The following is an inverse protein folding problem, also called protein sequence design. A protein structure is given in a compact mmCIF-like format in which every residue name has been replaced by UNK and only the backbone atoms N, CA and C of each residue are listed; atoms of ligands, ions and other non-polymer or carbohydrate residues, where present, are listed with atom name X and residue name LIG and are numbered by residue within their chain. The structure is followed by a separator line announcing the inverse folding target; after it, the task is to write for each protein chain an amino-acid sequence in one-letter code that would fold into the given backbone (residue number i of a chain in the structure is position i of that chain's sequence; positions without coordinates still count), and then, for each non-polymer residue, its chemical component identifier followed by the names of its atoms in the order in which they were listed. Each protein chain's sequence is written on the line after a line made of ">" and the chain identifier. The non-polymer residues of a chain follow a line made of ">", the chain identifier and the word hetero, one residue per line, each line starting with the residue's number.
data_IF_022214950976
#
_entry.id   IF_022214950976
#
_cell.length_a   1.000
_cell.length_b   1.000
_cell.length_c   1.000
_cell.angle_alpha   90.00
_cell.angle_beta   90.00
_cell.angle_gamma   90.00
#
_symmetry.space_group_name_H-M   'P 1'
#
loop_
_entity.id
_entity.type
_entity.pdbx_description
1 polymer ?
#
# COMPACT_ATOMS: atom_id res chain seq x y z
N UNK A 1 -11.32 -5.61 -0.98
CA UNK A 1 -11.26 -4.74 -0.69
C UNK A 1 -11.19 -4.72 0.67
N UNK A 2 -10.83 -4.07 2.14
CA UNK A 2 -11.03 -3.80 2.85
C UNK A 2 -10.81 -2.30 3.31
N UNK A 3 -11.52 -1.31 3.96
CA UNK A 3 -11.22 -0.38 4.56
C UNK A 3 -11.74 0.24 5.92
N UNK A 4 -11.05 1.19 6.70
CA UNK A 4 -11.57 1.44 8.21
C UNK A 4 -12.01 2.72 8.30
N UNK A 5 -12.30 3.83 8.21
CA UNK A 5 -12.69 5.07 9.40
C UNK A 5 -11.99 5.32 10.25
N UNK A 6 -11.33 5.91 10.36
CA UNK A 6 -10.41 6.33 11.95
C UNK A 6 -10.78 6.94 12.51
N UNK A 7 -11.31 6.74 13.48
CA UNK A 7 -11.73 7.24 14.89
C UNK A 7 -11.84 7.23 15.70
N UNK A 8 -10.40 7.59 16.85
CA UNK A 8 -10.04 6.73 17.74
C UNK A 8 -10.44 7.56 19.17
N UNK A 9 -11.43 8.24 19.15
CA UNK A 9 -12.58 9.03 20.18
C UNK A 9 -13.79 7.48 20.11
N UNK A 10 -13.89 7.48 19.07
CA UNK A 10 -15.03 6.87 19.48
C UNK A 10 -14.90 4.86 19.12
N UNK A 11 -13.72 4.53 18.58
CA UNK A 11 -13.56 2.39 18.57
C UNK A 11 -12.49 2.74 19.78
N UNK A 12 -11.94 3.37 19.80
CA UNK A 12 -10.61 3.47 20.83
C UNK A 12 -9.40 3.28 20.01
N UNK A 13 -9.15 2.79 18.95
CA UNK A 13 -8.07 1.95 17.87
C UNK A 13 -7.78 2.74 17.56
N UNK A 14 -6.49 2.53 17.53
CA UNK A 14 -4.97 3.16 16.82
C UNK A 14 -5.21 2.54 15.32
N UNK A 15 -4.67 3.47 14.37
CA UNK A 15 -4.79 2.93 12.49
C UNK A 15 -3.92 1.58 12.40
N UNK A 16 -3.02 1.27 13.65
CA UNK A 16 -2.09 0.24 13.36
C UNK A 16 -2.98 -1.13 13.90
N UNK A 17 -3.44 -0.92 15.03
CA UNK A 17 -4.69 -1.72 15.25
C UNK A 17 -5.47 -2.28 14.33
N UNK A 18 -6.13 -1.13 13.78
CA UNK A 18 -6.94 -1.48 12.04
C UNK A 18 -6.26 -2.18 11.48
N UNK A 19 -5.20 -1.79 11.17
CA UNK A 19 -3.99 -2.36 10.64
C UNK A 19 -4.07 -4.32 10.55
N UNK A 20 -3.93 -4.56 11.86
CA UNK A 20 -3.74 -5.58 12.56
C UNK A 20 -5.13 -6.74 12.07
N UNK A 21 -6.41 -5.61 12.69
CA UNK A 21 -7.55 -6.34 12.43
C UNK A 21 -7.89 -6.65 10.77
N UNK A 22 -7.55 -5.65 10.23
CA UNK A 22 -7.62 -6.24 8.59
C UNK A 22 -7.19 -7.23 8.01
N UNK A 23 -5.74 -7.50 8.57
CA UNK A 23 -4.94 -8.30 7.76
C UNK A 23 -5.94 -9.85 8.72
N UNK A 24 -5.77 -9.62 9.92
CA UNK A 24 -6.10 -10.91 10.40
C UNK A 24 -8.20 -11.23 9.87
N UNK A 25 -8.89 -10.71 9.29
CA UNK A 25 -10.02 -10.50 8.75
C UNK A 25 -9.91 -11.10 7.41
N UNK A 26 -8.52 -10.78 6.93
CA UNK A 26 -8.65 -11.44 5.59
C UNK A 26 -8.03 -12.72 5.61
N UNK A 27 -7.12 -13.08 6.55
CA UNK A 27 -6.77 -14.57 6.38
C UNK A 27 -8.02 -15.60 7.26
N UNK A 28 -8.82 -14.96 8.19
CA UNK A 28 -9.60 -15.76 8.95
C UNK A 28 -10.87 -16.15 8.04
N UNK A 29 -11.47 -14.33 8.09
CA UNK A 29 -13.19 -14.38 7.26
C UNK A 29 -12.78 -14.71 5.97
N UNK A 30 -12.02 -13.66 5.14
CA UNK A 30 -11.97 -13.77 3.65
C UNK A 30 -11.17 -14.78 2.95
N UNK A 31 -10.36 -15.58 3.92
CA UNK A 31 -9.58 -16.50 3.13
C UNK A 31 -8.76 -16.26 2.20
N UNK A 32 -8.18 -15.00 2.03
CA UNK A 32 -7.12 -14.67 1.08
C UNK A 32 -6.24 -15.77 0.96
N UNK A 33 -5.16 -15.72 0.38
CA UNK A 33 -4.27 -16.75 0.34
C UNK A 33 -3.26 -15.85 -0.64
N UNK A 34 -2.09 -14.90 0.38
CA UNK A 34 -1.26 -13.99 -0.02
C UNK A 34 0.37 -14.50 0.64
N UNK A 35 0.80 -14.64 0.29
CA UNK A 35 2.98 -14.73 0.77
C UNK A 35 2.91 -13.00 1.17
N UNK A 36 2.86 -12.04 0.44
CA UNK A 36 3.67 -11.10 0.97
C UNK A 36 2.31 -9.89 0.94
N UNK A 37 3.14 -8.92 2.22
CA UNK A 37 2.63 -7.82 3.01
C UNK A 37 3.59 -6.73 2.36
N UNK A 38 2.64 -5.64 1.49
CA UNK A 38 3.19 -3.95 1.13
C UNK A 38 2.90 -3.67 1.68
N UNK A 39 3.39 -2.31 2.33
CA UNK A 39 3.39 -1.03 2.93
C UNK A 39 4.15 -0.32 2.81
N UNK A 40 3.79 1.11 3.19
CA UNK A 40 4.67 2.12 3.39
C UNK A 40 5.57 2.36 4.34
N UNK A 41 6.30 3.38 4.34
CA UNK A 41 7.10 3.71 5.29
C UNK A 41 6.18 4.10 6.81
N UNK A 42 5.40 4.25 6.94
CA UNK A 42 4.14 4.80 8.01
C UNK A 42 4.10 3.46 8.66
N UNK A 43 3.74 2.54 8.21
CA UNK A 43 3.34 1.48 8.91
C UNK A 43 4.64 0.04 8.97
N UNK A 44 5.86 0.92 8.80
CA UNK A 44 7.27 0.05 8.89
C UNK A 44 7.74 0.60 10.81
N UNK A 45 6.45 -0.08 11.51
CA UNK A 45 6.82 -0.09 12.87
C UNK A 45 7.39 -1.61 12.93
N UNK A 46 8.01 -1.39 14.55
CA UNK A 46 8.69 -2.91 14.98
C UNK A 46 7.19 -4.17 15.09
N UNK A 47 5.96 -3.98 15.47
CA UNK A 47 5.08 -3.72 16.38
C UNK A 47 4.04 -4.34 15.14
N UNK A 48 4.22 -3.72 14.09
CA UNK A 48 3.24 -4.45 12.72
C UNK A 48 4.20 -5.38 12.01
N UNK A 49 5.91 -4.70 12.10
CA UNK A 49 6.48 -5.97 11.13
C UNK A 49 6.78 -7.16 11.74
N UNK A 50 6.93 -7.34 13.50
CA UNK A 50 6.76 -8.79 14.17
C UNK A 50 5.62 -9.35 14.10
N UNK A 51 4.61 -8.58 13.84
CA UNK A 51 3.18 -9.29 13.57
C UNK A 51 3.20 -9.74 12.20
N UNK A 52 3.46 -9.21 11.26
CA UNK A 52 3.17 -9.72 10.30
C UNK A 52 4.32 -11.29 9.77
N UNK A 53 5.22 -11.17 10.81
CA UNK A 53 5.95 -12.08 11.16
C UNK A 53 5.74 -13.02 11.94
N UNK A 54 4.74 -13.16 12.53
CA UNK A 54 4.22 -13.73 13.76
C UNK A 54 2.89 -14.46 12.80
N UNK A 55 2.52 -13.79 11.85
CA UNK A 55 1.48 -14.67 10.26
C UNK A 55 2.36 -15.59 9.76
N UNK A 56 3.33 -15.83 9.74
CA UNK A 56 4.05 -16.55 8.60
C UNK A 56 4.39 -15.68 7.14
N UNK A 57 4.25 -14.67 7.11
CA UNK A 57 3.84 -13.55 6.37
C UNK A 57 5.25 -12.68 5.61
N UNK A 58 5.56 -12.89 4.67
CA UNK A 58 6.64 -11.83 4.16
C UNK A 58 6.45 -10.56 4.02
N UNK A 59 6.93 -9.84 4.69
CA UNK A 59 6.61 -8.46 4.18
C UNK A 59 7.92 -7.64 3.60
N UNK A 60 7.58 -6.16 3.01
CA UNK A 60 8.20 -5.50 2.34
C UNK A 60 7.46 -3.96 2.31
N UNK A 61 8.68 -3.27 3.45
CA UNK A 61 8.26 -2.07 3.57
C UNK A 61 9.89 -0.86 3.41
N UNK A 62 9.34 0.48 3.17
CA UNK A 62 10.84 1.64 3.17
C UNK A 62 10.57 2.03 4.26
N UNK A 63 11.94 2.08 4.68
CA UNK A 63 12.50 2.54 6.25
C UNK A 63 12.65 4.10 6.09
N UNK A 64 12.34 5.09 6.61
CA UNK A 64 12.86 6.44 7.17
C UNK A 64 14.34 6.34 6.99
N UNK A 65 14.93 7.16 6.68
CA UNK A 65 16.36 7.72 6.24
C UNK A 65 16.95 7.42 7.23
N UNK A 66 16.39 8.16 8.54
CA UNK A 66 17.16 8.11 9.93
C UNK A 66 16.81 6.56 10.65
N UNK A 67 16.58 5.72 10.37
CA UNK A 67 15.91 4.70 10.97
C UNK A 67 17.97 3.78 11.64
N UNK A 68 17.59 4.02 12.57
CA UNK A 68 18.73 3.14 13.63
C UNK A 68 18.72 1.64 12.79
N UNK A 69 19.93 1.26 12.76
CA UNK A 69 20.27 0.18 12.29
C UNK A 69 22.04 -0.41 12.25
N UNK A 70 22.18 -1.35 12.68
CA UNK A 70 23.59 -2.19 12.83
C UNK A 70 23.71 -3.27 11.47
N UNK A 71 24.97 -2.90 10.80
CA UNK A 71 25.23 -4.33 9.72
C UNK A 71 26.56 -4.61 10.16
N UNK A 72 26.75 -4.15 11.37
CA UNK A 72 28.56 -4.98 11.77
C UNK A 72 28.17 -5.88 12.64
N UNK A 73 27.25 -6.34 12.67
CA UNK A 73 26.89 -7.71 14.09
C UNK A 73 27.26 -7.43 15.46
N UNK A 74 27.49 -5.67 16.13
CA UNK A 74 27.19 -5.50 17.43
C UNK A 74 28.40 -4.75 17.41
N UNK A 75 29.31 -5.24 16.50
CA UNK A 75 30.86 -4.29 16.82
C UNK A 75 30.80 -2.97 16.72
N UNK A 76 30.13 -2.52 15.90
CA UNK A 76 29.74 -1.02 15.81
C UNK A 76 28.54 -0.57 16.51
N UNK A 77 28.19 1.02 17.08
CA UNK A 77 27.24 1.78 17.29
C UNK A 77 26.05 1.70 16.19
N UNK A 78 24.61 1.36 16.70
CA UNK A 78 23.41 1.54 15.55
C UNK A 78 23.94 2.95 14.86
N UNK A 79 23.46 3.64 13.59
CA UNK A 79 23.58 4.17 12.58
C UNK A 79 22.50 4.52 12.04
N UNK A 80 22.39 5.61 11.08
CA UNK A 80 21.39 5.94 10.14
C UNK A 80 21.43 5.20 9.23
N UNK A 81 20.52 4.65 8.32
CA UNK A 81 20.08 3.85 7.33
C UNK A 81 20.87 4.48 6.30
N UNK A 82 20.56 5.85 5.92
CA UNK A 82 21.56 6.41 5.09
C UNK A 82 22.64 6.43 5.06
N UNK A 83 23.39 6.50 6.52
CA UNK A 83 24.90 6.21 7.06
C UNK A 83 25.46 5.44 6.21
N UNK A 84 24.84 3.99 5.92
CA UNK A 84 25.65 3.29 5.82
C UNK A 84 26.51 2.88 4.46
N UNK A 85 27.88 2.27 4.76
CA UNK A 85 28.30 2.43 3.92
C UNK A 85 28.03 0.50 2.62
N UNK A 86 28.25 0.91 1.30
CA UNK A 86 27.43 -0.43 0.78
C UNK A 86 28.62 -1.00 -0.38
N UNK A 87 29.02 -1.99 -0.35
CA UNK A 87 30.43 -2.22 -1.84
C UNK A 87 29.07 -2.41 -2.71
N UNK A 88 29.53 -2.77 -4.08
CA UNK A 88 29.13 -3.50 -5.24
C UNK A 88 27.96 -4.76 -5.04
N UNK A 89 28.36 -5.43 -4.69
CA UNK A 89 28.09 -6.99 -4.31
C UNK A 89 26.67 -6.68 -3.29
N UNK A 90 26.81 -5.97 -2.01
CA UNK A 90 25.75 -5.66 -0.99
C UNK A 90 24.98 -4.27 -1.91
N UNK A 91 25.16 -3.66 -2.87
CA UNK A 91 24.17 -3.20 -3.93
C UNK A 91 23.29 -4.04 -4.51
N UNK A 92 23.63 -5.48 -4.94
CA UNK A 92 23.09 -6.17 -5.80
C UNK A 92 22.18 -7.28 -4.86
N UNK A 93 22.78 -7.74 -3.85
CA UNK A 93 22.59 -8.58 -2.97
C UNK A 93 21.11 -8.19 -1.88
N UNK A 94 21.10 -6.76 -1.51
CA UNK A 94 20.99 -6.75 -0.28
C UNK A 94 21.86 -6.83 0.82
N UNK A 95 21.94 -6.65 2.21
CA UNK A 95 22.60 -6.79 3.42
C UNK A 95 21.66 -6.92 4.79
N UNK A 96 22.14 -8.19 5.97
CA UNK A 96 21.90 -8.57 6.65
C UNK A 96 21.78 -7.44 8.11
N UNK A 97 20.53 -6.90 8.58
CA UNK A 97 20.95 -5.49 9.41
C UNK A 97 19.93 -6.78 10.41
N UNK A 98 20.44 -5.63 11.56
CA UNK A 98 19.14 -5.89 12.48
C UNK A 98 18.90 -4.17 12.86
N UNK A 99 17.52 -4.07 13.41
CA UNK A 99 17.26 -3.34 13.10
C UNK A 99 16.95 -2.17 14.88
N UNK A 100 17.28 -1.47 15.65
CA UNK A 100 18.01 -0.81 16.89
C UNK A 100 16.17 -0.87 17.30
N UNK A 101 15.92 -1.08 19.22
CA UNK A 101 14.74 -1.74 19.27
C UNK A 101 13.98 -2.71 19.00
N UNK A 102 14.45 -4.08 18.05
CA UNK A 102 13.85 -5.11 17.72
C UNK A 102 14.46 -5.93 18.18
N UNK A 103 13.54 -7.23 18.57
CA UNK A 103 14.61 -8.59 19.46
C UNK A 103 15.69 -8.88 19.02
N UNK A 104 16.79 -9.16 19.91
CA UNK A 104 18.40 -8.95 20.24
C UNK A 104 18.27 -10.00 19.15
N UNK A 105 17.97 -10.97 18.40
CA UNK A 105 18.08 -12.45 16.84
C UNK A 105 17.43 -11.43 15.60
N UNK A 106 16.26 -10.67 16.17
CA UNK A 106 15.98 -10.48 14.68
C UNK A 106 17.10 -9.62 13.68
N UNK A 107 17.01 -10.79 12.50
CA UNK A 107 17.88 -9.91 11.05
C UNK A 107 16.51 -9.56 10.36
N UNK A 108 16.76 -8.91 9.90
CA UNK A 108 15.97 -8.50 8.25
C UNK A 108 16.90 -8.13 6.83
N UNK A 109 16.83 -8.75 5.90
CA UNK A 109 17.48 -8.13 5.06
C UNK A 109 17.08 -6.66 3.94
N UNK A 110 18.02 -6.02 3.86
CA UNK A 110 17.97 -4.49 3.60
C UNK A 110 18.33 -4.02 2.19
N UNK A 111 17.76 -3.61 1.34
CA UNK A 111 18.06 -2.83 0.17
C UNK A 111 17.55 -1.63 -0.14
N UNK A 112 19.71 -1.04 -0.98
CA UNK A 112 18.85 0.06 -1.57
C UNK A 112 18.59 0.41 -2.81
N UNK A 113 17.08 0.82 -2.92
CA UNK A 113 16.85 0.68 -4.51
C UNK A 113 16.84 2.11 -4.91
N UNK A 114 17.27 2.49 -5.76
CA UNK A 114 17.61 3.76 -6.12
C UNK A 114 16.56 4.29 -7.37
N UNK A 115 15.38 5.46 -6.94
CA UNK A 115 14.51 5.43 -7.72
C UNK A 115 14.42 6.53 -8.87
N UNK A 116 15.26 7.34 -8.32
CA UNK A 116 15.87 8.79 -9.03
C UNK A 116 17.03 9.28 -8.90
N UNK A 117 17.44 10.45 -9.47
CA UNK A 117 18.77 11.08 -8.67
C UNK A 117 18.62 11.74 -7.45
N UNK A 118 17.50 12.28 -6.94
CA UNK A 118 16.89 12.60 -5.28
C UNK A 118 16.61 11.80 -4.48
N UNK A 119 16.34 10.44 -5.15
CA UNK A 119 15.22 9.37 -4.78
C UNK A 119 15.99 7.71 -4.07
N UNK A 120 16.27 7.63 -2.69
CA UNK A 120 16.76 6.42 -2.43
C UNK A 120 15.52 5.83 -1.57
N UNK A 121 14.85 4.12 -2.40
CA UNK A 121 14.26 4.05 -1.18
C UNK A 121 15.05 3.01 -0.08
N UNK A 122 14.60 2.77 0.81
CA UNK A 122 15.81 1.56 2.19
C UNK A 122 14.52 0.58 2.12
N UNK A 123 14.69 -0.84 1.35
CA UNK A 123 13.53 -1.50 1.26
C UNK A 123 13.99 -2.69 2.63
N UNK A 124 13.31 -2.93 3.48
CA UNK A 124 13.51 -4.14 4.15
C UNK A 124 12.49 -5.21 4.54
N UNK A 125 12.82 -6.40 4.30
CA UNK A 125 12.22 -7.69 4.46
C UNK A 125 12.36 -9.01 5.23
N UNK A 126 11.40 -9.47 6.03
CA UNK A 126 11.77 -10.96 6.62
C UNK A 126 12.34 -11.82 6.26
N UNK A 127 12.39 -11.78 4.55
CA UNK A 127 12.48 -13.09 3.78
C UNK A 127 14.15 -12.89 3.22
N UNK A 128 14.86 -13.45 4.46
CA UNK A 128 16.65 -13.72 4.60
C UNK A 128 16.82 -14.55 3.39
N UNK A 129 16.61 -15.15 2.36
CA UNK A 129 16.51 -15.67 1.33
C UNK A 129 16.33 -15.03 0.14
N UNK A 130 15.97 -13.79 0.11
CA UNK A 130 16.04 -12.87 -0.89
C UNK A 130 17.54 -12.50 -0.87
N UNK A 131 18.10 -12.19 -2.25
CA UNK A 131 19.10 -12.00 -2.36
C UNK A 131 19.87 -10.83 -3.56
N UNK A 132 18.39 -10.56 -4.48
CA UNK A 132 18.00 -9.03 -5.35
C UNK A 132 17.67 -8.43 -5.34
N UNK A 133 18.23 -7.32 -5.41
CA UNK A 133 18.16 -5.97 -5.52
C UNK A 133 16.62 -5.58 -6.39
N UNK A 134 16.89 -6.22 -7.42
CA UNK A 134 16.13 -6.17 -8.63
C UNK A 134 14.85 -6.72 -8.51
N UNK A 135 14.90 -7.72 -7.91
CA UNK A 135 13.55 -8.83 -7.49
C UNK A 135 12.89 -7.79 -6.52
N UNK A 136 13.69 -7.45 -5.37
CA UNK A 136 12.89 -6.44 -4.18
C UNK A 136 12.15 -4.85 -4.75
N UNK A 137 12.83 -4.45 -6.00
CA UNK A 137 12.67 -4.03 -6.85
C UNK A 137 11.14 -4.02 -7.08
N UNK A 138 11.24 -5.02 -8.29
CA UNK A 138 9.60 -5.61 -8.57
C UNK A 138 8.72 -5.62 -7.84
N UNK A 139 8.91 -6.57 -6.11
CA UNK A 139 8.36 -6.39 -5.52
C UNK A 139 7.15 -5.43 -5.15
N UNK A 140 8.09 -4.86 -5.17
CA UNK A 140 7.96 -2.76 -4.44
C UNK A 140 7.12 -2.06 -5.48
N UNK A 141 7.22 -2.47 -6.79
CA UNK A 141 6.53 -2.25 -7.59
C UNK A 141 5.30 -2.06 -7.88
N UNK A 142 4.58 -3.54 -7.49
CA UNK A 142 3.38 -3.43 -7.37
C UNK A 142 2.33 -3.07 -6.28
N UNK A 143 3.44 -2.52 -5.17
CA UNK A 143 3.05 -1.30 -4.32
C UNK A 143 2.06 0.16 -4.77
N UNK A 144 2.90 -0.02 -5.60
CA UNK A 144 2.43 1.47 -6.68
C UNK A 144 1.26 1.32 -7.44
N UNK A 145 0.56 0.07 -7.45
CA UNK A 145 -0.65 -0.18 -7.91
C UNK A 145 -1.64 0.40 -6.39
N UNK A 146 -1.79 0.54 -5.65
CA UNK A 146 -2.66 0.97 -4.57
C UNK A 146 -2.62 2.75 -4.71
N UNK A 147 -1.68 3.24 -5.37
CA UNK A 147 -1.65 4.36 -5.48
C UNK A 147 -2.03 4.80 -6.86
N UNK A 148 -2.37 3.77 -7.69
CA UNK A 148 -2.76 4.09 -9.12
C UNK A 148 -4.67 4.09 -8.58
N UNK A 149 -4.87 2.47 -7.46
CA UNK A 149 -6.14 2.85 -7.33
C UNK A 149 -6.93 3.70 -6.67
N UNK A 150 -6.13 4.60 -5.77
CA UNK A 150 -6.41 5.83 -5.26
C UNK A 150 -6.72 7.08 -6.11
N UNK A 151 -5.82 6.87 -6.93
CA UNK A 151 -6.11 8.18 -7.85
C UNK A 151 -7.44 7.65 -8.74
N UNK A 152 -7.49 6.68 -9.19
CA UNK A 152 -8.92 6.15 -10.02
C UNK A 152 -9.90 6.63 -9.28
N UNK A 153 -9.94 6.06 -7.87
CA UNK A 153 -11.20 6.43 -6.81
C UNK A 153 -11.54 7.64 -6.78
N UNK A 154 -10.49 8.50 -6.70
CA UNK A 154 -10.55 10.17 -6.96
C UNK A 154 -11.19 10.75 -7.90
N UNK A 155 -10.91 10.34 -8.99
CA UNK A 155 -10.88 11.13 -10.06
C UNK A 155 -11.91 10.56 -10.77
N UNK A 156 -12.56 9.06 -10.56
CA UNK A 156 -13.65 8.53 -11.64
C UNK A 156 -14.91 8.38 -10.57
N UNK A 157 -14.71 8.28 -9.08
CA UNK A 157 -15.87 7.98 -8.80
C UNK A 157 -16.57 9.46 -7.53
N UNK A 158 -15.78 10.33 -7.38
CA UNK A 158 -16.20 11.08 -6.58
C UNK A 158 -16.10 11.38 -4.73
N UNK A 159 -15.48 9.95 -4.97
CA UNK A 159 -14.71 9.99 -3.50
C UNK A 159 -15.19 10.95 -2.41
N UNK A 160 -14.11 11.79 -2.78
CA UNK A 160 -13.56 13.02 -1.68
C UNK A 160 -14.38 14.00 -1.84
N UNK A 161 -16.06 13.98 -2.95
CA UNK A 161 -16.98 15.21 -2.85
C UNK A 161 -18.15 15.09 -1.59
N UNK A 162 -17.89 13.81 -0.80
CA UNK A 162 -18.43 13.60 0.40
C UNK A 162 -18.48 14.60 1.56
N UNK A 163 -19.45 15.61 1.58
CA UNK A 163 -19.40 16.23 2.78
C UNK A 163 -19.88 16.20 3.61
N UNK A 164 -20.52 15.21 4.56
CA UNK A 164 -20.85 14.33 5.30
C UNK A 164 -19.47 14.35 6.30
N UNK A 165 -20.20 14.60 7.72
CA UNK A 165 -19.26 14.25 8.75
C UNK A 165 -19.89 13.02 9.59
N UNK A 166 -21.15 12.45 9.18
CA UNK A 166 -21.02 11.08 10.00
C UNK A 166 -20.77 10.06 9.66
N UNK A 167 -20.13 9.32 10.42
CA UNK A 167 -18.99 7.95 9.78
C UNK A 167 -20.06 6.98 9.26
N UNK A 168 -21.03 6.35 9.55
CA UNK A 168 -22.30 5.87 8.83
C UNK A 168 -21.95 6.19 7.28
N UNK A 169 -22.48 7.39 7.04
CA UNK A 169 -23.04 8.12 5.99
C UNK A 169 -21.01 8.06 5.03
N UNK A 170 -20.36 8.90 5.61
CA UNK A 170 -19.25 8.09 5.11
C UNK A 170 -18.62 6.98 4.80
N UNK A 171 -19.00 5.86 5.36
CA UNK A 171 -18.73 4.31 5.25
C UNK A 171 -20.03 4.23 3.45
N UNK A 172 -21.17 4.51 3.56
CA UNK A 172 -21.81 3.74 2.61
C UNK A 172 -21.40 4.90 1.29
N UNK A 173 -20.88 6.55 1.44
CA UNK A 173 -20.13 6.84 0.10
C UNK A 173 -19.09 6.22 -0.04
N UNK A 174 -18.27 5.92 0.53
CA UNK A 174 -17.03 5.05 0.32
C UNK A 174 -17.25 3.92 -0.46
N UNK A 175 -18.55 3.00 0.17
CA UNK A 175 -18.87 1.92 -0.28
C UNK A 175 -19.32 1.77 -1.81
N UNK A 176 -19.99 3.08 -1.62
CA UNK A 176 -20.59 3.10 -2.95
C UNK A 176 -19.84 3.73 -3.79
N UNK A 177 -18.42 4.43 -4.15
CA UNK A 177 -17.33 4.73 -5.17
C UNK A 177 -16.80 3.60 -4.69
N UNK A 178 -16.36 2.62 -4.26
CA UNK A 178 -15.99 1.52 -4.74
C UNK A 178 -16.49 0.21 -5.58
N UNK A 179 -17.67 0.33 -5.18
CA UNK A 179 -18.27 -0.58 -6.06
C UNK A 179 -18.71 -0.34 -7.54
N UNK A 180 -18.52 1.52 -7.56
CA UNK A 180 -18.58 2.14 -8.91
C UNK A 180 -16.95 1.64 -9.80
N UNK A 181 -16.11 1.92 -8.67
CA UNK A 181 -14.77 1.51 -9.44
C UNK A 181 -15.01 0.27 -9.93
N UNK A 182 -15.00 -0.59 -9.14
CA UNK A 182 -14.97 -2.18 -9.40
C UNK A 182 -15.88 -2.57 -10.44
N UNK A 183 -16.87 -1.83 -10.89
CA UNK A 183 -17.97 -1.81 -12.09
C UNK A 183 -17.08 -1.29 -13.51
N UNK A 184 -16.42 -0.16 -13.53
CA UNK A 184 -15.44 0.32 -14.35
C UNK A 184 -14.22 -0.58 -14.40
N UNK A 185 -13.98 -1.20 -13.55
CA UNK A 185 -12.87 -2.05 -13.55
C UNK A 185 -13.14 -3.28 -14.30
N UNK A 186 -14.09 -3.76 -14.35
CA UNK A 186 -15.03 -5.33 -14.75
C UNK A 186 -14.61 -4.84 -16.33
N UNK A 187 -15.53 -3.48 -16.46
CA UNK A 187 -15.74 -3.29 -18.37
C UNK A 187 -14.81 -3.02 -18.61
N UNK A 188 -13.83 -2.26 -17.96
CA UNK A 188 -12.26 -2.11 -18.66
C UNK A 188 -11.66 -3.19 -19.00
N UNK A 189 -11.77 -3.59 -18.18
CA UNK A 189 -10.93 -5.43 -18.68
C UNK A 189 -11.47 -6.42 -19.55
N UNK A 190 -12.90 -6.03 -19.53
CA UNK A 190 -13.82 -7.34 -20.66
C UNK A 190 -13.80 -6.43 -22.10
N UNK A 191 -13.67 -4.50 -22.20
CA UNK A 191 -13.21 -4.01 -23.33
C UNK A 191 -12.11 -3.81 -23.98
N UNK A 192 -11.59 -4.48 -22.84
CA UNK A 192 -9.09 -3.86 -22.64
C UNK A 192 -9.11 -2.38 -22.81
N UNK A 193 -9.76 -2.19 -21.83
CA UNK A 193 -9.91 -0.22 -22.52
C UNK A 193 -9.36 0.58 -20.89
N UNK A 194 -8.90 1.20 -20.81
CA UNK A 194 -8.90 2.24 -19.54
C UNK A 194 -10.06 2.27 -19.19
N UNK A 195 -9.69 2.45 -17.37
CA UNK A 195 -10.99 2.53 -16.72
C UNK A 195 -11.44 3.87 -17.33
N UNK A 196 -10.75 4.92 -17.10
CA UNK A 196 -10.82 6.50 -18.04
C UNK A 196 -11.48 6.76 -19.50
N UNK A 197 -11.04 6.15 -20.38
CA UNK A 197 -11.65 5.47 -21.47
C UNK A 197 -13.47 4.76 -21.41
N UNK A 198 -13.23 3.55 -20.25
CA UNK A 198 -15.17 3.30 -20.26
C UNK A 198 -15.75 4.65 -19.62
N UNK A 199 -15.18 5.23 -18.92
CA UNK A 199 -16.43 6.10 -18.11
C UNK A 199 -16.40 7.38 -19.04
N UNK A 200 -15.45 7.87 -19.96
CA UNK A 200 -16.18 8.63 -21.21
C UNK A 200 -16.91 8.52 -21.96
N UNK A 201 -16.58 7.10 -21.95
CA UNK A 201 -17.88 6.26 -23.06
C UNK A 201 -19.19 6.37 -22.94
N UNK A 202 -19.23 5.76 -21.18
CA UNK A 202 -20.40 5.80 -20.64
C UNK A 202 -21.44 7.19 -20.74
N UNK A 203 -20.28 8.20 -20.17
CA UNK A 203 -21.23 9.94 -20.42
C UNK A 203 -21.46 10.41 -21.56
N UNK A 204 -20.45 9.94 -22.85
CA UNK A 204 -20.42 10.01 -24.27
C UNK A 204 -22.33 9.90 -24.55
N UNK A 205 -22.10 8.30 -24.20
CA UNK A 205 -23.43 7.63 -24.28
C UNK A 205 -24.46 8.65 -24.24
N UNK A 206 -24.39 8.40 -22.59
CA UNK A 206 -25.72 9.51 -21.97
C UNK A 206 -25.75 10.52 -22.67
N UNK A 207 -25.16 11.52 -22.68
CA UNK A 207 -25.20 12.48 -23.20
C UNK A 207 -26.00 13.04 -24.42
N UNK A 208 -25.91 11.92 -25.45
CA UNK A 208 -26.20 11.35 -27.13
C UNK A 208 -27.74 11.37 -26.71
N UNK A 209 -28.19 10.34 -25.53
CA UNK A 209 -29.56 9.77 -25.39
C UNK A 209 -29.91 10.90 -24.80
N UNK A 210 -29.95 11.51 -23.88
CA UNK A 210 -29.94 12.84 -23.03
C UNK A 210 -30.68 13.90 -24.33
N UNK A 211 -29.24 14.19 -25.54
CA UNK A 211 -30.08 14.80 -26.40
C UNK A 211 -30.94 14.33 -27.16
N UNK A 212 -31.33 13.42 -27.75
CA UNK A 212 -31.86 12.53 -28.22
C UNK A 212 -33.79 12.39 -27.81
N UNK A 213 -33.80 12.22 -26.19
CA UNK A 213 -34.50 11.98 -25.41
C UNK A 213 -34.68 12.81 -24.52
N UNK A 214 -34.90 14.18 -24.01
CA UNK A 214 -34.46 15.12 -22.63
C UNK A 214 -35.84 14.55 -22.18
N UNK A 215 -34.80 14.06 -20.73
CA UNK A 215 -35.43 13.72 -19.54
C UNK A 215 -36.37 14.83 -18.92
N UNK A 216 -35.78 16.20 -19.03
CA UNK A 216 -36.50 17.51 -18.92
C UNK A 216 -36.72 18.41 -20.31
N UNK A 217 -37.98 18.90 -20.54
CA UNK A 217 -38.11 19.55 -21.11
C UNK A 217 -38.06 20.53 -20.68
N UNK A 218 -37.80 21.96 -21.23
CA UNK A 218 -37.81 23.51 -20.74
C UNK A 218 -39.01 23.52 -21.65
N UNK A 219 -40.03 24.23 -21.06
CA UNK A 219 -40.99 24.99 -21.76
C UNK A 219 -40.37 26.35 -22.04
#
# INVERSE_FOLDING_TARGET
>A
MDYRIYDKTTDGKSKLDHLKDMLQHSIEHKQIKFKYVLMDTWYATKDIMLYIDNLQKIYYCPLKSNRKVDDSKGVHPYKAVNELTWTDQEQQNGKLIKIHAFPKDYKVQLFRVVVNENRTDWIVTNDTTQDSSDGTRLVCAIRWKIEQFHRELKQLTGIEANQCRKARIQRNHICCCMLVWLQLARQAKRLKQSLYQVKRGLLSDYLREQLRSPSVVFA
#
